data_IF_004002359550
#
_entry.id   IF_004002359550
#
_cell.length_a   1.000
_cell.length_b   1.000
_cell.length_c   1.000
_cell.angle_alpha   90.00
_cell.angle_beta   90.00
_cell.angle_gamma   90.00
#
_symmetry.space_group_name_H-M   'P 1'
#
loop_
_entity.id
_entity.type
_entity.pdbx_description
1 polymer ?
#
# COMPACT_ATOMS: atom_id res chain seq x y z
N UNK A 1 15.21 23.88 16.26
CA UNK A 1 15.62 22.50 14.35
C UNK A 1 14.42 21.47 15.15
N UNK A 2 12.99 21.80 14.76
CA UNK A 2 12.16 20.84 14.58
C UNK A 2 12.45 19.26 14.25
N UNK A 3 12.73 18.60 15.27
CA UNK A 3 12.48 17.16 14.58
C UNK A 3 11.85 16.66 14.29
N UNK A 4 12.17 15.67 12.95
CA UNK A 4 11.01 14.84 12.53
C UNK A 4 10.18 13.56 12.98
N UNK A 5 9.52 12.97 12.43
CA UNK A 5 9.26 11.88 13.34
C UNK A 5 10.31 10.35 12.74
N UNK A 6 10.72 11.02 12.46
CA UNK A 6 12.56 9.91 12.23
C UNK A 6 13.38 10.57 11.77
N UNK A 7 14.69 10.40 12.08
CA UNK A 7 15.68 10.93 12.03
C UNK A 7 16.19 11.00 10.78
N UNK A 8 17.50 11.51 10.41
CA UNK A 8 17.81 11.58 8.99
C UNK A 8 18.35 9.99 8.67
N UNK A 9 18.89 8.99 9.71
CA UNK A 9 19.30 7.77 9.60
C UNK A 9 18.29 6.77 9.58
N UNK A 10 17.39 7.16 10.05
CA UNK A 10 16.24 6.01 10.09
C UNK A 10 15.99 5.24 8.95
N UNK A 11 15.65 3.86 9.23
CA UNK A 11 15.72 2.75 8.26
C UNK A 11 14.77 3.09 6.80
N UNK A 12 13.51 3.60 7.56
CA UNK A 12 11.87 3.55 6.70
C UNK A 12 12.33 4.61 5.67
N UNK A 13 13.15 5.78 6.14
CA UNK A 13 13.79 6.92 5.00
C UNK A 13 14.21 6.78 4.09
N UNK A 14 15.46 5.51 4.57
CA UNK A 14 16.39 5.11 3.55
C UNK A 14 15.29 4.05 2.49
N UNK A 15 14.81 3.12 3.41
CA UNK A 15 13.65 2.18 2.16
C UNK A 15 12.67 3.27 1.08
N UNK A 16 12.53 4.55 2.11
CA UNK A 16 11.32 4.82 0.87
C UNK A 16 11.68 5.45 0.47
N UNK A 17 13.35 6.33 0.29
CA UNK A 17 13.84 7.04 -0.87
C UNK A 17 14.21 6.60 -1.96
N UNK A 18 13.74 5.09 -2.22
CA UNK A 18 14.25 4.22 -3.35
C UNK A 18 13.22 4.22 -4.27
N UNK A 19 13.42 5.03 -5.33
CA UNK A 19 12.44 5.58 -6.36
C UNK A 19 11.87 3.83 -6.60
N UNK A 20 12.32 2.94 -6.94
CA UNK A 20 11.96 1.31 -7.20
C UNK A 20 10.45 0.82 -6.67
N UNK A 21 10.12 1.59 -5.34
CA UNK A 21 9.06 1.37 -4.30
C UNK A 21 7.89 1.78 -4.84
N UNK A 22 8.26 2.87 -5.81
CA UNK A 22 7.34 3.17 -6.40
C UNK A 22 6.13 2.35 -7.49
N UNK A 23 7.32 1.68 -8.24
CA UNK A 23 6.76 0.47 -8.94
C UNK A 23 5.73 -0.56 -8.13
N UNK A 24 5.87 -0.50 -6.64
CA UNK A 24 4.96 -1.64 -5.93
C UNK A 24 3.46 -0.92 -6.42
N UNK A 25 3.31 0.64 -6.49
CA UNK A 25 1.86 1.13 -6.10
C UNK A 25 0.81 0.46 -6.64
N UNK A 26 0.79 0.14 -8.24
CA UNK A 26 0.14 -0.89 -8.15
C UNK A 26 -0.72 -2.22 -7.53
N UNK A 27 0.41 -3.01 -7.15
CA UNK A 27 0.64 -4.03 -6.10
C UNK A 27 -0.44 -3.55 -4.85
N UNK A 28 0.40 -2.83 -4.10
CA UNK A 28 -0.15 -2.42 -2.57
C UNK A 28 -1.83 -1.78 -2.85
N UNK A 29 -2.01 -1.26 -4.21
CA UNK A 29 -3.55 -0.74 -4.36
C UNK A 29 -4.90 -2.00 -4.48
N UNK A 30 -3.99 -2.73 -5.28
CA UNK A 30 -4.88 -4.16 -5.60
C UNK A 30 -4.73 -4.71 -4.40
N UNK A 31 -4.10 -5.16 -3.64
CA UNK A 31 -3.98 -6.01 -2.10
C UNK A 31 -4.81 -5.03 -1.08
N UNK A 32 -4.88 -3.45 -1.19
CA UNK A 32 -6.33 -2.75 -0.55
C UNK A 32 -7.62 -3.01 -1.31
N UNK A 33 -7.85 -2.96 -2.19
CA UNK A 33 -9.22 -3.11 -3.10
C UNK A 33 -9.72 -4.46 -3.02
N UNK A 34 -8.18 -6.13 -2.60
CA UNK A 34 -8.69 -7.51 -2.08
C UNK A 34 -9.82 -7.39 -1.00
N UNK A 35 -9.73 -6.19 -0.11
CA UNK A 35 -10.32 -6.13 0.75
C UNK A 35 -11.50 -5.72 0.81
N UNK A 36 -13.34 -6.35 1.13
CA UNK A 36 -14.79 -6.04 0.35
C UNK A 36 -14.76 -4.47 0.67
N UNK A 37 -14.76 -4.16 2.26
CA UNK A 37 -14.87 -3.07 2.97
C UNK A 37 -13.65 -1.76 2.50
N UNK A 38 -13.02 -1.94 1.63
CA UNK A 38 -12.33 -1.13 1.25
C UNK A 38 -12.86 -0.79 -0.30
N UNK A 39 -12.77 -1.65 -1.01
CA UNK A 39 -12.92 -1.50 -2.12
C UNK A 39 -14.55 -0.66 -2.24
N UNK A 40 -15.18 -1.04 -1.33
CA UNK A 40 -16.44 -0.49 -0.99
C UNK A 40 -16.11 1.33 -1.18
N UNK A 41 -15.42 1.37 0.18
CA UNK A 41 -14.97 2.62 0.25
C UNK A 41 -14.52 3.23 -0.73
N UNK A 42 -13.63 3.39 -1.51
CA UNK A 42 -13.08 3.55 -3.13
C UNK A 42 -13.76 4.02 -3.92
N UNK A 43 -15.20 2.97 -4.20
CA UNK A 43 -16.12 2.94 -4.94
C UNK A 43 -17.08 3.85 -4.67
N UNK A 44 -17.33 4.29 -3.62
CA UNK A 44 -18.66 5.63 -3.47
C UNK A 44 -18.03 6.64 -3.02
N UNK A 45 -17.03 6.91 -2.50
CA UNK A 45 -16.07 7.97 -1.96
C UNK A 45 -14.64 8.68 -2.84
N UNK A 46 -13.85 8.22 -3.12
CA UNK A 46 -12.73 8.26 -3.21
C UNK A 46 -12.72 8.71 -4.99
N UNK A 47 -13.67 8.76 -5.63
CA UNK A 47 -13.24 9.40 -6.90
C UNK A 47 -12.43 8.58 -8.00
N UNK A 48 -12.52 7.50 -7.65
CA UNK A 48 -11.01 6.93 -8.05
C UNK A 48 -10.81 6.57 -9.56
N UNK A 49 -11.88 5.96 -10.10
CA UNK A 49 -12.34 5.92 -11.60
C UNK A 49 -12.19 7.16 -12.37
N UNK A 50 -12.60 8.20 -11.59
CA UNK A 50 -12.06 9.31 -12.21
C UNK A 50 -10.94 9.88 -12.34
N UNK A 51 -10.24 9.70 -11.63
CA UNK A 51 -8.41 10.53 -11.36
C UNK A 51 -7.82 9.70 -10.40
N UNK A 52 -8.04 8.46 -10.87
CA UNK A 52 -6.60 7.58 -10.00
C UNK A 52 -5.42 8.17 -10.14
N UNK A 53 -4.68 9.54 -10.56
CA UNK A 53 -3.50 10.04 -10.53
C UNK A 53 -3.44 10.53 -9.37
N UNK A 54 -4.79 11.64 -9.14
CA UNK A 54 -4.98 12.60 -7.73
C UNK A 54 -4.76 11.79 -6.76
N UNK A 55 -5.17 10.48 -6.75
CA UNK A 55 -5.58 9.70 -5.79
C UNK A 55 -3.91 9.15 -5.28
N UNK A 56 -3.46 8.38 -6.16
CA UNK A 56 -1.93 8.07 -5.98
C UNK A 56 -1.16 9.68 -5.31
N UNK A 57 -1.18 10.79 -6.13
CA UNK A 57 -0.52 11.70 -5.33
C UNK A 57 -0.76 12.09 -3.80
N UNK A 58 -2.07 11.93 -4.14
CA UNK A 58 -2.69 12.63 -2.59
C UNK A 58 -1.93 11.73 -1.13
N UNK A 59 -1.66 10.34 -1.92
CA UNK A 59 -1.51 9.02 -0.90
C UNK A 59 0.29 9.07 -0.68
N UNK A 60 1.13 9.66 -2.21
CA UNK A 60 2.53 9.64 -1.94
C UNK A 60 2.45 10.81 -1.04
N UNK A 61 2.14 12.25 -1.12
CA UNK A 61 2.22 13.43 -0.39
C UNK A 61 2.06 13.06 1.02
N UNK A 62 1.42 12.75 1.38
CA UNK A 62 0.85 12.17 2.78
C UNK A 62 2.43 11.06 3.26
N UNK A 63 2.24 10.34 2.76
CA UNK A 63 3.58 9.29 3.26
C UNK A 63 4.75 10.17 3.19
N UNK A 64 4.84 10.89 2.10
CA UNK A 64 6.29 11.85 2.02
C UNK A 64 6.65 12.75 3.42
N UNK A 65 5.32 13.52 3.46
CA UNK A 65 5.14 14.57 4.72
C UNK A 65 5.18 13.44 5.85
N UNK A 66 4.75 12.75 6.48
CA UNK A 66 4.93 12.03 7.64
C UNK A 66 6.38 11.28 7.16
N UNK A 67 7.00 10.91 6.61
CA UNK A 67 8.16 10.14 6.73
C UNK A 67 9.55 11.02 6.63
N UNK A 68 9.52 12.22 6.33
CA UNK A 68 10.22 13.08 5.73
C UNK A 68 10.11 14.55 6.50
N UNK A 69 9.10 14.41 6.46
CA UNK A 69 8.68 16.10 6.65
C UNK A 69 8.78 16.33 8.38
N UNK A 70 8.88 17.63 9.00
CA UNK A 70 8.82 17.92 10.72
C UNK A 70 7.56 16.99 11.23
N UNK A 71 8.10 17.02 12.55
CA UNK A 71 6.94 16.10 13.61
C UNK A 71 5.52 16.77 13.33
N UNK A 72 5.17 18.18 12.89
CA UNK A 72 3.90 19.06 13.05
C UNK A 72 3.73 18.79 11.72
N UNK A 73 4.46 18.81 10.45
CA UNK A 73 3.63 18.46 9.32
C UNK A 73 3.55 17.10 9.32
N UNK A 74 3.80 15.77 9.99
CA UNK A 74 3.48 14.72 9.95
C UNK A 74 1.88 14.69 10.68
N UNK A 75 1.83 15.30 12.18
CA UNK A 75 0.47 15.54 12.27
C UNK A 75 -0.61 16.38 12.28
N UNK A 76 -0.33 17.11 11.39
CA UNK A 76 -1.18 18.15 10.83
C UNK A 76 -1.33 17.34 9.52
N UNK A 77 -1.16 16.12 9.06
CA UNK A 77 -1.29 15.52 7.96
C UNK A 77 -2.28 14.67 7.72
N UNK A 78 -1.49 13.48 9.24
CA UNK A 78 -2.31 12.85 9.78
C UNK A 78 -3.50 13.18 10.33
N UNK A 79 -3.95 14.50 10.85
CA UNK A 79 -5.01 14.96 11.74
C UNK A 79 -6.18 15.45 10.36
N UNK A 80 -5.52 15.52 8.92
CA UNK A 80 -6.22 16.07 7.84
C UNK A 80 -6.81 15.18 6.88
N UNK A 81 -5.91 13.59 6.97
CA UNK A 81 -6.70 12.06 7.19
C UNK A 81 -7.31 11.73 7.54
N UNK A 82 -6.90 11.74 8.72
CA UNK A 82 -8.26 11.61 9.77
C UNK A 82 -9.84 12.00 9.53
N UNK A 83 -9.89 13.30 9.36
CA UNK A 83 -10.93 14.14 9.37
C UNK A 83 -11.81 13.81 7.79
N UNK A 84 -10.52 13.59 6.68
CA UNK A 84 -10.84 12.71 5.34
C UNK A 84 -11.65 11.13 5.94
N UNK A 85 -11.21 10.45 6.46
CA UNK A 85 -11.68 8.83 6.57
C UNK A 85 -12.27 9.22 7.52
N UNK A 86 -12.89 9.65 8.49
CA UNK A 86 -14.34 9.90 9.66
C UNK A 86 -15.48 10.28 8.27
N UNK A 87 -15.32 11.09 7.44
CA UNK A 87 -16.40 11.19 6.67
C UNK A 87 -16.70 10.04 5.72
N UNK A 88 -15.90 9.35 5.52
CA UNK A 88 -16.02 8.07 4.50
C UNK A 88 -16.12 6.66 4.95
N UNK A 89 -17.98 6.79 5.03
CA UNK A 89 -18.84 5.62 5.70
C UNK A 89 -19.55 4.77 4.84
N UNK A 90 -19.53 3.85 4.76
CA UNK A 90 -21.02 2.85 3.97
C UNK A 90 -22.04 2.22 5.08
N UNK A 91 -22.72 1.43 4.79
CA UNK A 91 -23.33 0.32 5.24
C UNK A 91 -22.66 -1.18 6.28
N UNK A 92 -21.38 -1.33 5.14
CA UNK A 92 -20.24 -2.30 5.47
C UNK A 92 -18.83 -1.80 6.25
N UNK A 93 -18.47 -0.65 6.48
CA UNK A 93 -17.70 -0.05 6.15
C UNK A 93 -17.28 1.45 6.82
N UNK A 94 -16.58 1.35 7.77
CA UNK A 94 -15.95 2.93 8.68
C UNK A 94 -14.58 3.04 8.04
N UNK A 95 -13.79 4.10 6.72
CA UNK A 95 -12.41 4.39 6.79
C UNK A 95 -11.44 4.54 8.01
N UNK A 96 -12.41 4.96 9.22
CA UNK A 96 -11.26 5.03 10.17
C UNK A 96 -11.65 3.99 11.34
N UNK A 97 -12.20 2.71 10.74
CA UNK A 97 -11.80 1.54 11.46
C UNK A 97 -10.34 1.04 11.59
N UNK A 98 -9.88 0.69 12.57
CA UNK A 98 -8.35 0.39 13.03
C UNK A 98 -8.01 -0.74 12.21
N UNK A 99 -9.15 -1.37 11.71
CA UNK A 99 -8.29 -3.28 11.03
C UNK A 99 -8.47 -2.41 9.78
N UNK A 100 -9.09 -1.76 8.86
CA UNK A 100 -9.09 -1.71 7.53
C UNK A 100 -7.87 -0.91 7.35
N UNK A 101 -7.70 0.06 8.54
CA UNK A 101 -6.40 1.54 8.34
C UNK A 101 -5.12 0.29 8.54
N UNK A 102 -4.94 -0.64 9.60
CA UNK A 102 -4.01 -1.23 9.71
C UNK A 102 -3.83 -2.21 8.15
N UNK A 103 -4.93 -3.24 7.73
CA UNK A 103 -4.93 -3.65 6.42
C UNK A 103 -4.41 -2.97 5.41
N UNK A 104 -4.94 -1.55 5.03
CA UNK A 104 -3.94 -0.55 3.89
C UNK A 104 -2.74 -0.26 4.55
N UNK A 105 -2.33 -0.09 5.33
CA UNK A 105 -1.49 0.40 6.15
C UNK A 105 -0.22 -0.61 5.70
N UNK A 106 -0.55 -2.26 6.16
CA UNK A 106 0.06 -3.34 6.58
C UNK A 106 0.18 -3.57 4.50
N UNK A 107 -0.43 -3.15 3.94
CA UNK A 107 0.09 -3.83 1.91
C UNK A 107 1.22 -2.76 1.48
N UNK A 108 1.37 -1.35 1.97
CA UNK A 108 2.36 -0.44 1.83
C UNK A 108 3.68 -1.01 2.43
N UNK A 109 3.83 -1.70 3.78
CA UNK A 109 5.13 -2.08 4.11
C UNK A 109 5.05 -3.40 3.74
N UNK A 110 4.29 -4.55 3.02
CA UNK A 110 4.63 -5.66 2.38
C UNK A 110 4.87 -5.32 1.25
N UNK A 111 4.48 -4.51 0.35
CA UNK A 111 4.96 -3.78 -1.03
C UNK A 111 6.26 -3.28 -0.64
N UNK A 112 6.88 -2.00 0.14
CA UNK A 112 8.09 -2.20 0.16
C UNK A 112 9.10 -3.17 0.19
N UNK A 113 8.52 -3.94 0.70
CA UNK A 113 9.61 -5.29 1.05
C UNK A 113 9.63 -5.81 -0.09
N UNK A 114 8.97 -5.92 -0.15
CA UNK A 114 8.43 -7.67 -1.64
C UNK A 114 9.32 -6.22 -2.62
N UNK A 115 8.73 -5.03 -3.46
CA UNK A 115 9.53 -4.87 -4.14
C UNK A 115 10.77 -4.13 -3.79
N UNK A 116 11.53 -3.69 -2.70
CA UNK A 116 12.82 -4.14 -2.17
C UNK A 116 13.80 -5.13 -2.54
N UNK A 117 13.47 -6.21 -1.95
CA UNK A 117 13.89 -7.35 -2.23
C UNK A 117 14.09 -8.29 -4.17
N UNK A 118 12.46 -7.42 -4.80
CA UNK A 118 12.82 -7.78 -6.27
C UNK A 118 13.74 -7.17 -6.83
N UNK A 119 13.99 -5.96 -6.56
CA UNK A 119 14.70 -4.96 -7.45
C UNK A 119 16.45 -4.62 -6.95
N UNK A 120 16.12 -4.67 -5.25
CA UNK A 120 17.64 -4.06 -4.78
C UNK A 120 18.11 -5.23 -4.10
N UNK A 121 17.46 -6.24 -3.44
CA UNK A 121 17.98 -7.47 -3.20
C UNK A 121 17.67 -7.30 -1.32
N UNK A 122 17.53 -8.96 -1.32
CA UNK A 122 16.95 -9.02 0.26
C UNK A 122 17.97 -8.32 0.86
N UNK A 123 16.73 -7.05 2.25
CA UNK A 123 17.39 -6.61 3.07
C UNK A 123 18.16 -7.56 4.76
N UNK A 124 18.82 -7.12 5.22
CA UNK A 124 19.42 -7.89 6.26
C UNK A 124 18.40 -7.79 7.18
N UNK A 125 18.09 -8.70 8.33
CA UNK A 125 16.62 -9.33 8.69
C UNK A 125 17.03 -8.13 9.85
N UNK A 126 17.80 -7.97 10.58
CA UNK A 126 17.51 -6.55 11.38
C UNK A 126 17.25 -5.41 10.88
N UNK A 127 17.48 -5.17 9.73
CA UNK A 127 17.16 -4.22 9.16
C UNK A 127 16.21 -3.98 8.79
N UNK A 128 15.19 -5.20 8.20
CA UNK A 128 13.84 -5.38 7.46
C UNK A 128 13.28 -5.30 9.00
N UNK A 129 13.38 -5.44 10.41
CA UNK A 129 12.53 -5.55 11.29
C UNK A 129 12.30 -4.10 11.95
N UNK A 130 13.49 -3.53 11.57
CA UNK A 130 14.08 -2.10 12.31
C UNK A 130 12.76 -1.28 10.73
N UNK A 131 12.66 -1.48 9.96
CA UNK A 131 12.12 -0.78 9.02
C UNK A 131 10.64 -1.24 9.42
N UNK A 132 10.46 -2.40 9.75
CA UNK A 132 8.85 -2.56 9.96
C UNK A 132 8.58 -1.98 11.85
N UNK A 133 9.15 -2.03 12.66
CA UNK A 133 9.31 -1.90 13.53
C UNK A 133 9.16 0.04 13.64
N UNK A 134 9.98 0.84 12.19
CA UNK A 134 9.33 1.97 12.09
C UNK A 134 8.02 2.74 11.84
N UNK A 135 7.52 1.84 10.76
CA UNK A 135 6.61 1.66 10.00
C UNK A 135 5.50 1.63 11.37
N UNK A 136 5.49 0.63 12.32
CA UNK A 136 3.73 0.87 13.33
C UNK A 136 4.15 2.14 13.78
N UNK A 137 4.87 2.94 14.09
CA UNK A 137 4.54 4.46 14.74
C UNK A 137 4.11 5.39 13.26
N UNK A 138 4.10 5.32 12.27
CA UNK A 138 3.48 5.55 11.36
C UNK A 138 1.85 4.98 10.76
N UNK A 139 1.33 4.03 11.52
CA UNK A 139 0.13 3.35 11.51
C UNK A 139 -0.40 3.80 12.92
N UNK A 140 0.42 4.03 13.84
CA UNK A 140 -0.29 4.84 15.12
C UNK A 140 -0.81 5.92 14.83
N UNK A 141 0.08 6.98 14.56
CA UNK A 141 0.22 8.27 14.14
C UNK A 141 -1.29 8.35 13.11
N UNK A 142 -1.45 7.36 12.16
CA UNK A 142 -2.94 7.12 11.27
C UNK A 142 -3.99 6.56 11.64
N UNK A 143 -3.66 6.28 13.48
CA UNK A 143 -4.82 6.28 13.98
C UNK A 143 -5.29 4.52 14.15
N UNK A 144 -3.84 3.71 13.80
CA UNK A 144 -4.05 2.28 14.62
C UNK A 144 -3.53 1.66 16.39
N UNK A 145 -4.16 1.43 16.75
CA UNK A 145 -3.29 1.27 17.94
C UNK A 145 -2.17 0.83 18.31
N UNK A 146 -1.12 0.60 18.85
CA UNK A 146 -0.06 -0.34 19.13
C UNK A 146 -0.22 -1.87 19.30
N UNK A 147 -1.26 -1.87 20.35
CA UNK A 147 -1.56 -2.94 21.04
C UNK A 147 -3.10 -3.94 19.81
N UNK A 148 -3.03 -3.24 18.89
CA UNK A 148 -3.64 -3.97 17.57
C UNK A 148 -2.78 -4.47 16.38
N UNK A 149 -1.20 -3.83 16.65
CA UNK A 149 -0.79 -3.88 15.53
C UNK A 149 0.30 -5.39 15.65
N UNK A 150 0.70 -5.79 14.76
CA UNK A 150 1.92 -7.09 14.63
C UNK A 150 3.49 -6.30 15.69
N UNK A 151 3.74 -6.98 16.68
CA UNK A 151 4.51 -6.73 17.57
C UNK A 151 6.13 -6.83 16.76
N UNK A 152 6.14 -7.59 15.85
CA UNK A 152 7.67 -7.84 14.73
C UNK A 152 7.38 -8.10 13.49
N UNK A 153 8.04 -8.36 12.88
CA UNK A 153 7.98 -8.84 11.36
C UNK A 153 7.63 -9.77 11.49
N UNK A 154 7.40 -11.35 12.39
CA UNK A 154 7.41 -12.29 11.99
C UNK A 154 5.74 -12.48 12.28
N UNK A 155 5.46 -11.83 13.07
CA UNK A 155 3.96 -11.50 13.27
C UNK A 155 3.73 -10.55 11.97
N UNK A 156 4.02 -9.77 11.64
CA UNK A 156 3.54 -9.27 10.68
C UNK A 156 3.06 -9.66 9.35
N UNK A 157 4.32 -10.83 9.05
CA UNK A 157 4.34 -11.92 7.75
C UNK A 157 2.96 -12.43 8.07
N UNK A 158 2.52 -13.27 9.42
CA UNK A 158 2.08 -14.17 9.52
C UNK A 158 0.72 -13.61 9.11
N UNK A 159 0.45 -12.06 9.97
CA UNK A 159 -0.85 -11.45 9.73
C UNK A 159 -1.32 -11.26 8.39
N UNK A 160 -0.27 -10.83 7.59
CA UNK A 160 -0.69 -10.30 5.58
C UNK A 160 -1.15 -11.46 5.17
N UNK A 161 -0.01 -13.02 5.45
CA UNK A 161 -0.71 -14.29 4.73
C UNK A 161 -1.94 -14.50 5.73
N UNK A 162 -2.35 -14.54 6.65
CA UNK A 162 -3.58 -15.06 7.22
C UNK A 162 -4.93 -14.27 6.34
N UNK A 163 -4.71 -12.41 6.48
CA UNK A 163 -5.84 -12.18 5.57
C UNK A 163 -5.95 -12.20 4.16
N UNK A 164 -4.83 -12.31 3.60
CA UNK A 164 -4.81 -12.57 2.21
C UNK A 164 -5.61 -14.68 2.13
N UNK A 165 -5.22 -15.02 2.74
CA UNK A 165 -6.08 -16.01 2.96
C UNK A 165 -7.33 -15.98 2.97
N UNK A 166 -7.99 -15.13 3.48
CA UNK A 166 -9.08 -14.99 4.35
C UNK A 166 -10.34 -13.81 3.43
N UNK A 167 -9.65 -13.04 2.67
CA UNK A 167 -10.04 -12.09 1.80
C UNK A 167 -10.58 -12.51 0.38
N UNK A 168 -11.83 -12.33 0.25
CA UNK A 168 -12.81 -12.52 -1.43
C UNK A 168 -13.08 -11.30 -1.34
N UNK A 169 -12.35 -11.36 -3.04
CA UNK A 169 -12.04 -10.42 -3.79
C UNK A 169 -14.04 -10.36 -4.61
N UNK A 170 -14.47 -8.89 -4.17
CA UNK A 170 -15.29 -8.88 -5.07
C UNK A 170 -15.61 -8.02 -6.46
N UNK A 171 -16.54 -8.00 -6.92
CA UNK A 171 -16.57 -7.91 -7.89
C UNK A 171 -16.50 -5.82 -8.31
N UNK A 172 -16.72 -5.38 -7.40
CA UNK A 172 -16.23 -4.09 -7.49
C UNK A 172 -14.61 -3.70 -6.99
N UNK A 173 -13.90 -4.75 -6.50
CA UNK A 173 -12.62 -4.79 -6.75
C UNK A 173 -12.02 -5.40 -8.01
N UNK A 174 -12.74 -6.10 -8.83
CA UNK A 174 -12.28 -6.37 -10.08
C UNK A 174 -12.07 -4.81 -11.12
N UNK A 175 -13.81 -4.59 -11.13
CA UNK A 175 -13.73 -3.57 -12.15
C UNK A 175 -12.91 -2.20 -11.29
N UNK A 176 -12.92 -1.86 -10.19
CA UNK A 176 -11.71 -1.55 -9.47
C UNK A 176 -10.15 -1.62 -10.21
N UNK A 177 -9.84 -2.70 -10.27
CA UNK A 177 -8.20 -3.14 -10.18
C UNK A 177 -8.37 -3.04 -12.17
N UNK A 178 -9.17 -3.47 -13.03
CA UNK A 178 -9.20 -2.91 -14.28
C UNK A 178 -8.68 -1.13 -14.83
N UNK A 179 -8.98 -0.37 -13.98
CA UNK A 179 -9.01 1.26 -13.67
C UNK A 179 -7.16 1.13 -12.98
N UNK A 180 -6.98 0.38 -12.21
CA UNK A 180 -5.37 0.18 -11.52
C UNK A 180 -4.13 -0.30 -12.96
N UNK A 181 -4.64 -1.26 -13.85
CA UNK A 181 -4.06 -1.77 -14.68
C UNK A 181 -4.33 -1.46 -16.20
N UNK A 182 -4.84 -0.21 -16.23
CA UNK A 182 -5.26 0.36 -17.61
C UNK A 182 -5.45 2.31 -17.24
N UNK A 183 -4.24 2.59 -16.83
CA UNK A 183 -4.45 4.27 -16.24
C UNK A 183 -4.66 4.78 -17.50
N UNK A 184 -5.88 5.89 -17.61
CA UNK A 184 -5.34 6.78 -18.82
C UNK A 184 -4.92 8.08 -18.70
N UNK A 185 -3.33 7.38 -18.74
CA UNK A 185 -2.49 8.30 -19.08
C UNK A 185 -2.43 9.22 -20.63
N UNK A 186 -2.50 10.34 -20.36
CA UNK A 186 -1.89 11.12 -21.39
C UNK A 186 -0.64 11.21 -21.71
N UNK A 187 0.15 10.46 -22.79
CA UNK A 187 2.01 10.40 -22.64
C UNK A 187 2.76 9.40 -22.77
N UNK A 188 2.00 8.38 -21.51
CA UNK A 188 2.78 7.25 -21.30
C UNK A 188 2.30 5.85 -22.57
N UNK A 189 3.21 5.43 -22.93
CA UNK A 189 2.89 4.49 -24.26
C UNK A 189 3.08 3.19 -23.99
N UNK A 190 2.44 2.40 -24.36
CA UNK A 190 2.20 0.78 -24.09
C UNK A 190 3.54 0.39 -23.31
N UNK A 191 4.78 0.25 -23.50
CA UNK A 191 5.67 -0.70 -22.93
C UNK A 191 5.85 -0.18 -21.68
N UNK A 192 5.45 0.61 -21.23
CA UNK A 192 6.15 1.03 -19.72
C UNK A 192 4.87 1.04 -18.72
N UNK A 193 3.55 1.13 -19.31
CA UNK A 193 2.11 0.99 -19.06
C UNK A 193 2.35 -1.19 -18.75
N UNK A 194 2.39 -1.70 -19.91
CA UNK A 194 3.09 -2.83 -19.79
C UNK A 194 3.61 -3.17 -18.61
N UNK A 195 4.54 -3.07 -18.47
CA UNK A 195 6.07 -3.64 -17.53
C UNK A 195 5.68 -2.79 -15.86
N UNK A 196 4.32 -2.01 -15.76
CA UNK A 196 3.72 -1.62 -14.45
C UNK A 196 2.85 -2.53 -13.87
N UNK A 197 2.09 -2.94 -15.30
CA UNK A 197 1.07 -4.10 -15.16
C UNK A 197 2.07 -5.29 -15.12
N UNK A 198 2.76 -5.87 -15.36
CA UNK A 198 3.72 -7.25 -15.29
C UNK A 198 4.03 -6.97 -13.61
N UNK A 199 4.90 -5.75 -13.06
CA UNK A 199 5.17 -5.84 -11.71
C UNK A 199 4.15 -5.75 -10.71
N UNK A 200 3.08 -5.31 -11.00
CA UNK A 200 1.84 -5.32 -10.28
C UNK A 200 1.12 -6.32 -10.03
N UNK A 201 0.79 -6.75 -11.16
CA UNK A 201 0.71 -8.67 -10.85
C UNK A 201 1.13 -9.47 -10.67
N UNK A 202 2.32 -9.44 -11.18
CA UNK A 202 3.66 -10.38 -10.61
C UNK A 202 4.17 -10.28 -9.50
N UNK A 203 3.79 -9.69 -8.77
CA UNK A 203 4.40 -9.05 -7.01
C UNK A 203 3.18 -9.34 -6.25
N UNK A 204 1.95 -9.44 -7.03
CA UNK A 204 0.62 -10.35 -6.05
C UNK A 204 0.74 -11.53 -5.33
N UNK A 205 0.47 -12.22 -4.08
CA UNK A 205 0.24 -13.22 -3.87
C UNK A 205 -0.32 -13.80 -4.22
N UNK A 206 -0.13 -15.33 -5.00
CA UNK A 206 -0.91 -15.87 -6.27
C UNK A 206 -2.24 -15.94 -5.74
N UNK A 207 -2.81 -16.48 -4.32
CA UNK A 207 -4.15 -16.09 -4.18
C UNK A 207 -5.00 -15.04 -4.52
N UNK A 208 -4.55 -14.09 -4.45
CA UNK A 208 -5.08 -12.84 -4.94
C UNK A 208 -5.16 -12.37 -6.40
N UNK A 209 -3.99 -12.76 -6.73
CA UNK A 209 -3.87 -12.96 -8.62
C UNK A 209 -4.86 -13.79 -8.76
N UNK A 210 -5.37 -15.19 -8.74
CA UNK A 210 -6.14 -15.91 -8.85
C UNK A 210 -7.38 -15.20 -8.91
N UNK A 211 -7.69 -14.50 -7.15
CA UNK A 211 -8.92 -13.98 -7.20
C UNK A 211 -9.78 -13.27 -7.95
N UNK A 212 -8.52 -11.95 -8.87
CA UNK A 212 -8.79 -10.81 -9.59
C UNK A 212 -8.72 -11.34 -10.88
N UNK A 213 -8.98 -12.74 -11.23
CA UNK A 213 -8.71 -13.06 -12.99
C UNK A 213 -7.69 -13.17 -13.48
N UNK A 214 -6.83 -12.83 -12.81
CA UNK A 214 -4.92 -12.16 -13.72
C UNK A 214 -5.04 -13.81 -14.50
N UNK A 215 -4.63 -14.03 -15.40
CA UNK A 215 -3.51 -15.18 -15.78
C UNK A 215 -2.12 -14.44 -15.73
N UNK A 216 -1.75 -15.83 -15.15
CA UNK A 216 -0.37 -15.90 -14.84
C UNK A 216 0.39 -17.21 -15.05
N UNK A 217 1.28 -17.20 -16.16
CA UNK A 217 1.97 -19.12 -16.33
C UNK A 217 3.51 -18.59 -16.18
N UNK A 218 3.95 -19.52 -17.14
CA UNK A 218 5.51 -19.27 -17.03
C UNK A 218 6.33 -18.40 -18.08
N UNK A 219 5.48 -17.96 -19.16
CA UNK A 219 5.75 -16.55 -19.80
C UNK A 219 6.28 -15.47 -19.28
N UNK A 220 5.06 -15.43 -18.10
CA UNK A 220 5.17 -14.10 -17.26
C UNK A 220 6.25 -14.17 -16.05
N UNK A 221 6.25 -15.36 -15.28
CA UNK A 221 7.29 -15.25 -14.89
C UNK A 221 8.61 -15.40 -15.30
N UNK A 222 9.14 -16.12 -16.40
CA UNK A 222 10.43 -15.69 -16.44
C UNK A 222 10.57 -14.00 -17.55
N UNK A 223 9.32 -13.01 -17.78
CA UNK A 223 9.72 -12.16 -18.17
C UNK A 223 9.79 -11.31 -16.62
N UNK A 224 9.54 -11.83 -15.29
CA UNK A 224 10.11 -11.25 -14.30
C UNK A 224 11.01 -11.82 -13.55
N UNK A 225 11.44 -12.87 -14.18
CA UNK A 225 12.84 -12.94 -13.52
C UNK A 225 13.96 -12.45 -13.53
#
# INVERSE_FOLDING_TARGET
MTSGLFPPGAVIRRVNAEPVILLGGGRAVLMQLAHPSVAAGVAEHSGFAADPFRRLRQTLVAMNTIVYGTEEDARTTASALAAVHHRVRGATYAADDPELLLWVHATLVDTALRVHRRFLGELAADVAETYYLESTAVAELLGVPLDRQPPDLAAFRTYVRATVGELAVSDTARRLAAEVLHPRLPLVTGPLVELARQVTVGLLPPPLRSQFGFPWGWAQETALA
#
